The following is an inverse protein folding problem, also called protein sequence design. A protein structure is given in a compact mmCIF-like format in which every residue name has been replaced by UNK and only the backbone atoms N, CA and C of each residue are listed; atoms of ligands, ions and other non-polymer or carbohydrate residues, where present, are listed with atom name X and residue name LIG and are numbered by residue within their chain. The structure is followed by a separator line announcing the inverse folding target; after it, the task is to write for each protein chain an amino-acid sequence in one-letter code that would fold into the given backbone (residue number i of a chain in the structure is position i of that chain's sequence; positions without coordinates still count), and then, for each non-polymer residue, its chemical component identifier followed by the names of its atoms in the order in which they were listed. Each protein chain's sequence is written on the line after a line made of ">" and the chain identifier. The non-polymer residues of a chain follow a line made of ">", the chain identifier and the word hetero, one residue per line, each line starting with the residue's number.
data_IF_543064873619
#
_entry.id   IF_543064873619
#
_cell.length_a   1.000
_cell.length_b   1.000
_cell.length_c   1.000
_cell.angle_alpha   90.00
_cell.angle_beta   90.00
_cell.angle_gamma   90.00
#
_symmetry.space_group_name_H-M   'P 1'
#
loop_
_entity.id
_entity.type
_entity.pdbx_description
1 polymer ?
#
# COMPACT_ATOMS: atom_id res chain seq x y z
N UNK A 1 -1.14 -28.98 -12.31
CA UNK A 1 -1.79 -30.28 -11.89
C UNK A 1 -3.41 -29.76 -12.48
N UNK A 2 -3.86 -30.67 -13.65
CA UNK A 2 -4.68 -30.78 -14.32
C UNK A 2 -6.25 -29.78 -14.46
N UNK A 3 -6.37 -28.77 -15.41
CA UNK A 3 -7.31 -29.73 -16.31
C UNK A 3 -8.67 -29.37 -16.45
N UNK A 4 -9.46 -28.31 -16.88
CA UNK A 4 -11.17 -29.19 -17.60
C UNK A 4 -11.77 -27.86 -18.20
N UNK A 5 -10.71 -27.22 -19.14
CA UNK A 5 -11.60 -25.85 -20.26
C UNK A 5 -11.20 -26.53 -21.67
N UNK A 6 -10.88 -27.65 -21.77
CA UNK A 6 -10.71 -28.28 -23.02
C UNK A 6 -11.57 -29.10 -23.52
N UNK A 7 -13.28 -28.71 -23.50
CA UNK A 7 -14.11 -29.51 -24.04
C UNK A 7 -15.44 -29.08 -24.78
N UNK A 8 -15.34 -27.93 -25.04
CA UNK A 8 -16.55 -27.29 -25.98
C UNK A 8 -16.22 -26.24 -27.05
N UNK A 9 -15.42 -26.64 -27.66
CA UNK A 9 -14.90 -26.49 -28.67
C UNK A 9 -14.56 -27.51 -30.41
N UNK A 10 -15.76 -27.92 -30.76
CA UNK A 10 -15.14 -28.42 -32.09
C UNK A 10 -16.41 -29.09 -32.73
N UNK A 11 -17.21 -29.11 -33.24
CA UNK A 11 -18.57 -29.42 -33.61
C UNK A 11 -20.02 -28.62 -34.23
N UNK A 12 -19.28 -28.25 -35.28
CA UNK A 12 -20.21 -28.06 -36.41
C UNK A 12 -19.75 -27.13 -37.20
N UNK A 13 -19.99 -27.07 -38.39
CA UNK A 13 -19.63 -26.33 -40.01
C UNK A 13 -20.34 -25.11 -39.98
N UNK A 14 -19.86 -24.04 -40.99
CA UNK A 14 -20.32 -22.89 -41.99
C UNK A 14 -21.74 -23.22 -42.60
N UNK A 15 -22.40 -22.36 -42.98
CA UNK A 15 -22.07 -20.98 -43.13
C UNK A 15 -23.00 -19.22 -42.99
N UNK A 16 -22.32 -18.75 -43.08
CA UNK A 16 -23.71 -17.18 -43.02
C UNK A 16 -24.73 -17.05 -42.95
N UNK A 17 -24.87 -16.18 -41.94
CA UNK A 17 -25.59 -15.01 -41.83
C UNK A 17 -25.53 -14.01 -41.04
N UNK A 18 -25.71 -12.59 -41.48
CA UNK A 18 -25.38 -11.41 -41.20
C UNK A 18 -25.97 -11.50 -39.72
N UNK A 19 -25.50 -11.38 -38.63
CA UNK A 19 -26.06 -10.71 -37.26
C UNK A 19 -25.02 -9.65 -36.86
N UNK A 20 -25.01 -8.41 -36.98
CA UNK A 20 -24.68 -7.17 -36.47
C UNK A 20 -25.16 -6.98 -35.15
N UNK A 21 -23.97 -8.05 -33.93
CA UNK A 21 -24.72 -7.64 -32.62
C UNK A 21 -23.61 -6.56 -32.39
N UNK A 22 -23.92 -5.77 -32.65
CA UNK A 22 -23.05 -4.14 -32.08
C UNK A 22 -22.90 -4.68 -30.19
N UNK A 23 -21.53 -4.57 -29.93
CA UNK A 23 -21.93 -5.05 -28.79
C UNK A 23 -21.51 -3.57 -27.96
N UNK A 24 -22.71 -3.19 -27.50
CA UNK A 24 -22.58 -1.90 -27.15
C UNK A 24 -22.16 -1.82 -25.42
N UNK A 25 -21.26 -0.88 -25.47
CA UNK A 25 -20.86 -0.25 -24.13
C UNK A 25 -19.85 -1.43 -23.07
N UNK A 26 -19.07 -1.62 -23.06
CA UNK A 26 -17.91 -2.01 -22.12
C UNK A 26 -18.27 -0.73 -20.94
N UNK A 27 -19.59 -1.16 -20.19
CA UNK A 27 -19.42 -0.31 -18.93
C UNK A 27 -18.71 -1.31 -17.61
N UNK A 28 -17.00 -0.36 -17.93
CA UNK A 28 -16.25 -0.72 -16.61
C UNK A 28 -17.58 -0.74 -15.10
N UNK A 29 -16.88 -1.77 -14.87
CA UNK A 29 -17.53 -1.93 -13.09
C UNK A 29 -16.46 -1.14 -12.35
N UNK A 30 -16.94 -0.31 -12.04
CA UNK A 30 -16.08 0.97 -11.30
C UNK A 30 -15.13 0.13 -10.67
N UNK A 31 -14.18 -0.43 -10.37
CA UNK A 31 -12.61 -0.62 -10.35
C UNK A 31 -12.75 -0.02 -8.96
N UNK A 32 -12.69 -0.02 -7.14
CA UNK A 32 -11.95 0.74 -6.44
C UNK A 32 -10.29 1.19 -7.42
N UNK A 33 -9.89 2.41 -7.32
CA UNK A 33 -9.04 3.08 -7.58
C UNK A 33 -7.59 2.83 -6.47
N UNK A 34 -6.51 2.61 -7.49
CA UNK A 34 -5.25 2.50 -6.11
C UNK A 34 -5.63 3.83 -4.74
N UNK A 35 -6.00 4.86 -5.32
CA UNK A 35 -5.98 5.90 -4.41
C UNK A 35 -6.95 5.66 -3.65
N UNK A 36 -8.79 5.03 -3.76
CA UNK A 36 -9.64 5.02 -3.20
C UNK A 36 -9.28 3.62 -2.11
N UNK A 37 -8.39 2.56 -2.71
CA UNK A 37 -8.28 1.54 -1.62
C UNK A 37 -7.05 2.31 -0.37
N UNK A 38 -6.37 3.03 -1.33
CA UNK A 38 -5.21 3.43 -0.18
C UNK A 38 -6.33 4.77 0.82
N UNK A 39 -7.23 5.72 0.84
CA UNK A 39 -7.78 6.50 1.50
C UNK A 39 -8.78 5.24 2.82
N UNK A 40 -9.35 4.58 2.14
CA UNK A 40 -9.73 3.31 3.06
C UNK A 40 -8.95 2.62 3.85
N UNK A 41 -7.61 2.19 3.15
CA UNK A 41 -6.78 1.77 4.39
C UNK A 41 -6.24 2.55 5.12
N UNK A 42 -5.74 4.10 5.17
CA UNK A 42 -5.80 4.83 6.02
C UNK A 42 -6.90 5.16 6.87
N UNK A 43 -8.06 5.21 6.46
CA UNK A 43 -9.09 5.67 7.57
C UNK A 43 -9.34 4.12 8.53
N UNK A 44 -9.15 2.61 7.90
CA UNK A 44 -9.61 1.67 8.82
C UNK A 44 -7.96 0.92 9.45
N UNK A 45 -7.32 1.97 8.99
CA UNK A 45 -6.38 1.36 10.05
C UNK A 45 -5.72 0.82 11.05
N UNK A 46 -6.23 1.46 12.42
CA UNK A 46 -6.95 0.96 13.60
C UNK A 46 -7.84 -0.37 13.33
N UNK A 47 -8.74 -0.09 12.81
CA UNK A 47 -10.06 -1.19 13.20
C UNK A 47 -9.27 -2.32 12.46
N UNK A 48 -8.42 -2.12 10.86
CA UNK A 48 -7.70 -3.66 10.60
C UNK A 48 -6.58 -4.47 11.18
N UNK A 49 -6.20 -3.68 12.01
CA UNK A 49 -5.04 -4.46 13.13
C UNK A 49 -5.85 -4.70 14.29
N UNK A 50 -6.83 -4.62 14.83
CA UNK A 50 -7.76 -5.23 15.75
C UNK A 50 -8.90 -6.24 15.33
N UNK A 51 -9.21 -6.19 13.98
CA UNK A 51 -10.39 -7.42 13.39
C UNK A 51 -9.66 -8.34 12.10
N UNK A 52 -8.47 -7.03 11.71
CA UNK A 52 -7.92 -8.32 10.33
C UNK A 52 -6.29 -8.19 10.58
N UNK A 53 -5.93 -8.90 11.67
CA UNK A 53 -4.16 -8.87 11.85
C UNK A 53 -4.09 -9.87 10.88
N UNK A 54 -4.85 -10.88 10.47
CA UNK A 54 -4.20 -12.00 9.92
C UNK A 54 -4.35 -11.80 8.15
N UNK A 55 -4.82 -11.15 7.66
CA UNK A 55 -4.77 -10.82 6.34
C UNK A 55 -4.01 -9.65 5.61
N UNK A 56 -3.59 -9.78 4.80
CA UNK A 56 -2.42 -9.02 3.48
C UNK A 56 -3.22 -7.65 3.39
N UNK A 57 -2.95 -6.71 3.85
CA UNK A 57 -3.12 -5.18 4.12
C UNK A 57 -3.45 -4.79 2.61
N UNK A 58 -4.41 -4.02 2.51
CA UNK A 58 -4.58 -3.24 1.22
C UNK A 58 -4.88 -4.32 -0.59
N UNK A 59 -5.07 -5.60 0.05
CA UNK A 59 -5.53 -6.60 -1.07
C UNK A 59 -6.95 -6.43 -0.93
N UNK A 60 -8.08 -7.15 -1.76
CA UNK A 60 -8.67 -8.00 -1.55
C UNK A 60 -9.28 -8.55 -0.24
N UNK A 61 -8.08 -9.29 0.20
CA UNK A 61 -8.59 -9.61 1.23
C UNK A 61 -9.18 -8.76 2.63
N UNK A 62 -8.25 -7.34 2.62
CA UNK A 62 -7.96 -7.18 3.75
C UNK A 62 -9.65 -6.41 3.64
N UNK A 63 -10.40 -6.37 2.25
CA UNK A 63 -11.24 -5.65 2.42
C UNK A 63 -12.77 -5.92 2.59
N UNK A 64 -12.38 -7.86 2.36
CA UNK A 64 -13.30 -9.19 2.45
C UNK A 64 -13.90 -8.77 4.11
N UNK A 65 -12.43 -8.83 4.90
CA UNK A 65 -12.60 -8.99 6.19
C UNK A 65 -13.25 -7.53 6.96
N UNK A 66 -12.81 -6.66 6.52
CA UNK A 66 -13.27 -5.17 6.84
C UNK A 66 -14.89 -5.23 6.80
N UNK A 67 -15.26 -5.95 5.35
CA UNK A 67 -16.67 -6.03 5.30
C UNK A 67 -17.54 -6.83 6.43
N UNK A 68 -16.86 -8.10 6.29
CA UNK A 68 -18.05 -9.09 7.63
C UNK A 68 -17.72 -8.61 9.07
N UNK A 69 -16.45 -7.55 8.91
CA UNK A 69 -16.84 -7.10 10.56
C UNK A 69 -17.57 -5.27 10.89
N UNK A 70 -18.11 -5.11 9.47
CA UNK A 70 -17.86 -3.43 9.12
C UNK A 70 -19.30 -3.37 10.86
N UNK A 71 -19.60 -3.96 11.56
CA UNK A 71 -20.66 -3.97 12.26
C UNK A 71 -19.63 -3.20 13.35
N UNK A 72 -18.22 -3.43 13.80
CA UNK A 72 -17.65 -3.83 14.53
C UNK A 72 -16.37 -2.64 14.50
N UNK A 73 -16.62 -2.11 12.99
CA UNK A 73 -15.46 -0.88 12.99
C UNK A 73 -15.91 0.42 13.41
N UNK A 74 -14.71 0.80 13.33
CA UNK A 74 -15.23 2.66 13.46
C UNK A 74 -16.22 3.11 12.84
N UNK A 75 -16.45 4.60 12.63
CA UNK A 75 -17.58 5.07 12.01
C UNK A 75 -17.03 5.70 10.64
N UNK A 76 -15.57 6.34 10.77
CA UNK A 76 -14.81 6.47 9.88
C UNK A 76 -14.37 5.89 9.04
N UNK A 77 -13.79 4.38 9.26
CA UNK A 77 -13.69 3.02 8.50
C UNK A 77 -15.21 2.67 7.66
N UNK A 78 -16.58 2.58 8.40
CA UNK A 78 -17.34 2.30 8.08
C UNK A 78 -17.72 3.32 6.44
N UNK A 79 -17.89 4.43 6.87
CA UNK A 79 -17.99 5.19 5.72
C UNK A 79 -17.29 5.42 4.58
N UNK A 80 -16.07 4.54 4.70
CA UNK A 80 -14.86 4.68 3.73
C UNK A 80 -15.22 3.47 2.84
N UNK A 81 -15.74 2.74 3.57
CA UNK A 81 -16.40 1.29 2.83
C UNK A 81 -17.39 0.85 2.73
N UNK A 82 -19.05 1.75 2.81
CA UNK A 82 -19.71 2.27 2.17
C UNK A 82 -20.06 3.23 1.15
N UNK A 83 -18.05 3.85 0.93
CA UNK A 83 -18.42 4.78 -0.15
C UNK A 83 -18.37 3.99 -1.83
N UNK A 84 -17.65 3.25 -1.66
CA UNK A 84 -17.32 1.92 -2.97
C UNK A 84 -18.95 1.26 -3.53
N UNK A 85 -20.01 1.11 -2.51
CA UNK A 85 -20.64 0.48 -2.98
C UNK A 85 -21.74 1.75 -3.38
N UNK A 86 -21.66 3.01 -3.92
CA UNK A 86 -22.77 3.66 -4.26
C UNK A 86 -21.41 5.25 -4.87
N UNK A 87 -21.11 4.87 -6.14
CA UNK A 87 -20.49 6.06 -6.65
C UNK A 87 -21.14 7.40 -6.67
N UNK A 88 -20.31 8.24 -5.48
CA UNK A 88 -20.27 9.17 -5.20
C UNK A 88 -18.92 9.80 -4.71
N UNK A 89 -17.83 9.76 -5.47
CA UNK A 89 -16.84 10.59 -5.35
C UNK A 89 -16.86 11.85 -4.84
N UNK A 90 -16.20 11.75 -4.05
CA UNK A 90 -16.89 13.18 -2.79
C UNK A 90 -16.73 14.77 -3.41
N UNK A 91 -16.42 15.81 -2.51
CA UNK A 91 -16.03 16.95 -2.73
C UNK A 91 -14.52 17.33 -1.77
N UNK A 92 -13.58 17.25 -2.55
CA UNK A 92 -12.43 16.99 -1.74
C UNK A 92 -12.59 18.93 -1.17
N UNK A 93 -12.34 18.94 0.19
CA UNK A 93 -11.80 20.54 0.85
C UNK A 93 -12.53 21.35 1.14
N UNK A 94 -12.64 22.08 2.49
CA UNK A 94 -12.11 23.01 2.48
C UNK A 94 -10.51 22.88 3.82
N UNK A 95 -9.80 23.24 3.19
CA UNK A 95 -8.21 24.54 3.37
C UNK A 95 -7.79 24.56 4.74
N UNK A 96 -7.12 24.02 4.93
CA UNK A 96 -6.06 24.33 5.73
C UNK A 96 -4.66 25.04 4.88
N UNK A 97 -4.06 26.81 5.12
CA UNK A 97 -3.33 26.96 4.14
C UNK A 97 -1.95 26.11 4.31
N UNK A 98 -1.20 26.01 2.75
CA UNK A 98 0.46 26.19 2.80
C UNK A 98 0.07 26.93 1.70
N UNK A 99 1.31 28.29 1.22
CA UNK A 99 1.32 29.02 0.37
C UNK A 99 2.39 27.96 -1.03
N UNK A 100 2.26 28.37 -1.74
CA UNK A 100 2.72 28.11 -2.88
C UNK A 100 4.09 28.64 -3.35
N UNK A 101 5.03 27.44 -3.37
CA UNK A 101 6.45 27.45 -4.42
C UNK A 101 6.83 29.47 -4.71
N UNK A 102 7.95 28.87 -4.62
CA UNK A 102 8.94 30.05 -5.53
C UNK A 102 10.40 28.97 -5.79
N UNK A 103 10.66 28.40 -7.22
CA UNK A 103 12.00 27.01 -7.18
C UNK A 103 12.79 28.69 -8.11
N UNK A 104 14.15 28.04 -7.89
CA UNK A 104 14.90 27.10 -8.53
C UNK A 104 16.08 27.11 -7.14
N UNK A 105 16.23 25.95 -6.94
CA UNK A 105 17.23 25.13 -6.40
C UNK A 105 17.75 23.80 -7.35
N UNK A 106 18.83 23.95 -8.10
CA UNK A 106 19.61 22.41 -8.56
C UNK A 106 19.32 21.47 -7.99
N UNK A 107 18.41 20.21 -8.54
CA UNK A 107 18.26 19.01 -7.76
C UNK A 107 19.75 18.16 -7.45
N UNK A 108 20.34 18.54 -6.52
CA UNK A 108 21.29 17.48 -5.19
C UNK A 108 20.06 16.31 -5.31
N UNK A 109 20.77 15.07 -5.42
CA UNK A 109 19.61 13.79 -5.42
C UNK A 109 19.29 13.88 -3.90
N UNK A 110 18.41 14.39 -3.33
CA UNK A 110 17.75 14.60 -2.34
C UNK A 110 16.58 13.63 -2.06
N UNK A 111 17.12 12.63 -1.77
CA UNK A 111 16.34 11.15 -1.43
C UNK A 111 15.05 11.81 -0.39
N UNK A 112 13.50 11.60 -0.71
CA UNK A 112 12.61 11.80 -0.26
C UNK A 112 12.64 11.09 1.24
N UNK A 113 12.41 11.94 2.33
CA UNK A 113 12.71 11.11 3.84
C UNK A 113 12.10 9.83 3.99
N UNK A 114 11.20 9.56 2.96
CA UNK A 114 10.57 7.91 2.93
C UNK A 114 11.65 7.05 2.75
N UNK A 115 12.37 7.57 1.24
CA UNK A 115 13.37 6.69 0.77
C UNK A 115 14.52 6.24 1.31
N UNK A 116 14.55 7.53 2.34
CA UNK A 116 16.40 7.83 3.40
C UNK A 116 15.81 6.41 4.61
N UNK A 117 14.57 6.61 4.98
CA UNK A 117 14.36 5.75 5.97
C UNK A 117 14.32 4.11 5.58
N UNK A 118 13.72 3.98 4.06
CA UNK A 118 14.44 3.00 3.26
C UNK A 118 15.64 1.94 3.36
N UNK A 119 15.94 2.96 2.50
CA UNK A 119 18.20 2.65 2.95
C UNK A 119 18.68 2.64 3.68
N UNK A 120 18.13 3.12 4.73
CA UNK A 120 18.78 2.92 6.32
C UNK A 120 18.22 1.69 6.96
N UNK A 121 16.76 0.96 6.67
CA UNK A 121 16.88 -0.10 6.92
C UNK A 121 16.95 -1.31 6.30
N UNK A 122 17.35 -0.89 4.85
CA UNK A 122 17.84 -2.16 4.01
C UNK A 122 19.32 -2.46 4.44
N UNK A 123 20.56 -0.93 4.82
CA UNK A 123 21.36 -0.78 4.68
C UNK A 123 21.69 -1.59 6.41
N UNK A 124 20.88 -1.11 7.14
CA UNK A 124 21.51 -1.24 8.55
C UNK A 124 20.51 -2.47 9.03
N UNK A 125 19.77 -3.15 8.28
CA UNK A 125 19.02 -4.29 8.50
C UNK A 125 19.20 -5.80 9.30
N UNK A 126 20.36 -5.73 8.46
CA UNK A 126 21.24 -6.94 8.59
C UNK A 126 21.59 -6.79 9.85
N UNK A 127 22.89 -5.85 9.88
CA UNK A 127 23.71 -5.20 11.46
C UNK A 127 22.70 -5.62 12.80
N UNK A 128 21.20 -5.12 12.72
CA UNK A 128 20.84 -4.58 13.53
C UNK A 128 19.91 -6.07 13.95
N UNK A 129 19.95 -6.99 13.17
CA UNK A 129 19.34 -8.30 13.46
C UNK A 129 20.70 -9.42 14.34
N UNK A 130 21.93 -9.09 13.55
CA UNK A 130 22.89 -9.89 14.17
C UNK A 130 23.61 -9.10 15.56
N UNK A 131 23.37 -7.81 15.74
CA UNK A 131 24.02 -7.01 16.64
C UNK A 131 23.34 -6.61 18.08
N UNK A 132 22.26 -6.12 17.78
CA UNK A 132 20.94 -5.84 18.16
C UNK A 132 19.87 -6.03 18.25
N UNK A 133 19.72 -7.16 17.83
CA UNK A 133 18.45 -8.21 17.94
C UNK A 133 17.43 -7.98 19.17
N UNK A 134 17.63 -7.74 20.80
CA UNK A 134 17.43 -7.89 22.06
C UNK A 134 16.63 -6.58 21.90
N UNK A 135 16.93 -5.53 21.29
CA UNK A 135 16.60 -3.60 21.25
C UNK A 135 15.26 -3.77 21.03
N UNK A 136 14.50 -3.28 22.01
CA UNK A 136 13.23 -2.89 21.24
C UNK A 136 13.03 -2.22 20.32
N UNK A 137 12.21 -1.76 19.62
CA UNK A 137 11.79 -0.96 18.46
C UNK A 137 11.11 -0.02 18.74
N UNK A 138 11.71 1.17 18.22
CA UNK A 138 11.26 2.72 18.77
C UNK A 138 11.65 3.68 19.92
N UNK A 139 11.52 4.76 19.64
CA UNK A 139 12.19 5.52 20.58
C UNK A 139 14.00 6.01 20.16
N UNK A 140 14.14 5.57 18.78
CA UNK A 140 15.87 6.01 18.42
C UNK A 140 16.93 5.03 19.41
N UNK A 141 15.87 3.62 19.99
CA UNK A 141 17.06 2.84 20.27
C UNK A 141 17.88 1.57 19.74
N UNK A 142 17.30 1.05 18.37
CA UNK A 142 17.69 0.90 17.61
C UNK A 142 19.01 1.17 17.03
N UNK A 143 18.95 2.44 16.90
CA UNK A 143 19.71 3.73 16.70
C UNK A 143 21.00 3.67 17.41
N UNK A 144 20.81 3.88 18.68
CA UNK A 144 21.55 3.99 19.55
C UNK A 144 22.66 2.53 19.95
N UNK A 145 21.89 1.57 19.88
CA UNK A 145 22.37 0.16 19.46
C UNK A 145 23.77 0.29 18.91
N UNK A 146 22.91 0.55 17.26
CA UNK A 146 24.08 0.59 16.17
C UNK A 146 24.97 1.58 16.25
N UNK A 147 24.78 2.86 16.93
CA UNK A 147 26.15 3.54 16.79
C UNK A 147 26.60 3.05 17.44
N UNK A 148 26.55 2.48 18.91
CA UNK A 148 27.11 2.01 19.80
C UNK A 148 28.02 0.67 19.36
N UNK A 149 27.70 0.26 18.53
CA UNK A 149 28.43 -0.81 17.32
C UNK A 149 29.05 -0.67 16.40
N UNK A 150 29.72 0.52 15.94
CA UNK A 150 30.01 1.27 14.88
C UNK A 150 31.19 0.58 13.97
N UNK A 151 32.15 0.27 15.01
CA UNK A 151 33.19 -0.50 14.44
C UNK A 151 32.93 -1.80 13.78
N UNK A 152 31.58 -2.50 14.07
CA UNK A 152 31.24 -3.96 13.73
C UNK A 152 29.97 -4.03 12.70
N UNK A 153 29.70 -2.77 12.08
CA UNK A 153 28.47 -2.51 11.33
C UNK A 153 29.80 -2.69 10.05
N UNK A 154 28.29 -2.95 8.73
CA UNK A 154 28.60 -3.30 7.45
C UNK A 154 29.15 -1.74 7.31
N UNK A 155 30.24 -1.68 6.14
CA UNK A 155 30.36 -0.08 5.49
C UNK A 155 28.78 0.14 5.23
N UNK A 156 28.11 -0.04 4.20
CA UNK A 156 27.18 0.41 4.05
C UNK A 156 26.30 1.56 5.20
N UNK A 157 25.71 0.53 6.39
CA UNK A 157 25.02 1.16 7.40
C UNK A 157 26.13 2.16 8.28
N UNK A 158 27.33 1.62 8.35
CA UNK A 158 28.28 3.41 8.63
C UNK A 158 28.39 4.42 7.84
N UNK A 159 27.67 4.20 6.40
CA UNK A 159 27.73 5.29 5.74
C UNK A 159 26.26 6.04 6.06
N UNK A 160 25.36 5.63 5.91
CA UNK A 160 24.34 6.00 6.49
C UNK A 160 24.03 6.89 7.85
N UNK A 161 24.64 5.94 9.12
CA UNK A 161 24.75 6.09 10.34
C UNK A 161 25.47 7.68 10.42
N UNK A 162 26.48 7.92 9.34
CA UNK A 162 27.10 8.96 9.49
C UNK A 162 26.62 10.05 9.06
N UNK A 163 26.22 10.16 7.90
CA UNK A 163 25.33 10.92 6.93
C UNK A 163 23.84 11.81 7.84
N UNK A 164 23.28 10.56 8.75
CA UNK A 164 21.96 11.22 9.28
C UNK A 164 22.53 11.46 10.79
N UNK A 165 23.76 12.17 10.98
CA UNK A 165 23.58 13.11 12.19
C UNK A 165 22.57 14.67 12.52
#
# INVERSE_FOLDING_TARGET
>A
MTNSHCRLLSGMALPVLLVACVFAGAAVAQQPTLAQQNAIKSACRSDFMAQCSGVQPGGQAALSCLQQHSSSLSAGCQEAIGALGGGKSAPAATTGTAPAATAPATPTPTFTPREEMAIARQECGPDFRSLCSSVALGGGRAIACLRKNMARLSPGCQKVLTAGR
#
